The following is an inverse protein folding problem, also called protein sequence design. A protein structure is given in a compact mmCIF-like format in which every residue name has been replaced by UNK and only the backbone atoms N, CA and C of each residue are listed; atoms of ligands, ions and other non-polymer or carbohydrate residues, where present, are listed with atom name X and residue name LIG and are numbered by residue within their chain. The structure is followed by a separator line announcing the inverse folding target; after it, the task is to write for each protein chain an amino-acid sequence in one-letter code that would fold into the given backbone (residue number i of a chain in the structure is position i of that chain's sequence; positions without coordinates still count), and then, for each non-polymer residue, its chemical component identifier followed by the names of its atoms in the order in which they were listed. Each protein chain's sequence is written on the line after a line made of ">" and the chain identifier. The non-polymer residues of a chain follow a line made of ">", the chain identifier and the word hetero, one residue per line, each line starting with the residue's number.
data_IF_975494573346
#
_entry.id   IF_975494573346
#
_cell.length_a   1.000
_cell.length_b   1.000
_cell.length_c   1.000
_cell.angle_alpha   90.00
_cell.angle_beta   90.00
_cell.angle_gamma   90.00
#
_symmetry.space_group_name_H-M   'P 1'
#
loop_
_entity.id
_entity.type
_entity.pdbx_description
1 polymer ?
#
# COMPACT_ATOMS: atom_id res chain seq x y z
N UNK A 1 13.28 5.24 -2.65
CA UNK A 1 12.04 4.62 -1.43
C UNK A 1 10.75 5.07 -2.28
N UNK A 2 10.19 4.82 -2.41
CA UNK A 2 8.68 4.81 -3.29
C UNK A 2 8.07 5.88 -2.09
N UNK A 3 7.53 6.91 -2.51
CA UNK A 3 6.90 7.75 -1.39
C UNK A 3 5.16 6.83 -1.56
N UNK A 4 4.46 6.85 -0.32
CA UNK A 4 3.14 6.47 -0.55
C UNK A 4 1.97 7.28 -1.14
N UNK A 5 1.12 7.24 -1.76
CA UNK A 5 -0.07 7.67 -2.58
C UNK A 5 -1.07 8.20 -1.81
N UNK A 6 -1.20 9.26 -2.09
CA UNK A 6 -2.86 9.53 -1.39
C UNK A 6 -3.72 9.14 -1.29
N UNK A 7 -3.92 8.95 -0.05
CA UNK A 7 -5.39 7.50 0.09
C UNK A 7 -4.88 6.53 0.31
N UNK A 8 -3.55 6.02 0.06
CA UNK A 8 -2.85 4.67 0.31
C UNK A 8 -3.21 4.34 1.83
N UNK A 9 -3.53 2.93 1.54
CA UNK A 9 -3.41 2.50 2.88
C UNK A 9 -2.09 1.65 3.16
N UNK A 10 -1.49 2.05 4.52
CA UNK A 10 -0.20 1.58 4.57
C UNK A 10 0.22 0.77 6.05
N UNK A 11 0.64 0.30 6.58
CA UNK A 11 1.17 -0.04 7.87
C UNK A 11 2.41 0.66 7.93
N UNK A 12 2.63 0.87 9.09
CA UNK A 12 3.44 1.56 9.96
C UNK A 12 3.95 1.56 11.23
N UNK A 13 5.62 1.49 11.12
CA UNK A 13 5.99 0.51 12.69
C UNK A 13 6.23 2.06 13.17
N UNK A 14 6.27 1.70 14.28
CA UNK A 14 6.52 3.02 15.62
C UNK A 14 7.59 2.85 16.13
N UNK A 15 8.73 3.28 16.41
CA UNK A 15 9.77 2.81 17.30
C UNK A 15 10.04 0.74 16.74
N UNK A 16 10.55 0.06 18.06
CA UNK A 16 10.87 -0.87 18.07
C UNK A 16 9.89 -2.32 18.49
N UNK A 17 8.14 -1.37 17.81
CA UNK A 17 7.29 -1.46 18.12
C UNK A 17 6.41 -2.38 17.15
N UNK A 18 5.22 -2.89 17.26
CA UNK A 18 4.78 -3.84 16.31
C UNK A 18 3.95 -2.82 15.16
N UNK A 19 3.86 -3.46 13.96
CA UNK A 19 3.51 -2.73 12.88
C UNK A 19 2.02 -2.54 12.87
N UNK A 20 1.14 -0.95 12.34
CA UNK A 20 -0.19 -1.12 12.82
C UNK A 20 -0.80 0.33 11.20
N UNK A 21 -1.99 -0.43 11.48
CA UNK A 21 -2.10 -0.24 10.11
C UNK A 21 -2.65 1.62 10.47
N UNK A 22 -2.09 2.32 8.84
CA UNK A 22 -2.37 4.03 8.55
C UNK A 22 -2.97 4.09 7.14
N UNK A 23 -3.57 5.09 7.00
CA UNK A 23 -3.49 5.67 6.03
C UNK A 23 -2.85 7.12 5.43
N UNK A 24 -1.81 6.96 4.25
CA UNK A 24 -1.38 8.25 3.98
C UNK A 24 -2.00 9.37 3.47
N UNK A 25 -2.24 10.59 4.37
CA UNK A 25 -3.39 11.26 3.55
C UNK A 25 -2.90 13.25 3.92
N UNK A 26 -2.52 13.76 2.63
CA UNK A 26 -2.25 14.85 3.14
C UNK A 26 -0.75 15.32 3.29
N UNK A 27 0.06 14.36 3.00
CA UNK A 27 1.83 14.25 3.49
C UNK A 27 1.87 13.78 4.61
N UNK A 28 1.02 13.03 5.59
CA UNK A 28 0.92 12.73 6.76
C UNK A 28 0.44 10.71 6.65
N UNK A 29 0.93 10.28 7.78
CA UNK A 29 0.67 9.55 8.41
C UNK A 29 -0.59 9.22 9.33
N UNK A 30 -1.89 9.04 8.88
CA UNK A 30 -2.93 9.17 10.11
C UNK A 30 -3.29 7.46 9.99
N UNK A 31 -3.81 7.54 11.50
CA UNK A 31 -4.42 6.28 11.69
C UNK A 31 -6.00 6.16 11.84
N UNK A 32 -6.41 5.22 12.06
CA UNK A 32 -8.02 4.22 12.07
C UNK A 32 -8.86 5.67 11.78
N UNK A 33 -8.85 6.41 13.35
CA UNK A 33 -9.83 7.20 12.86
C UNK A 33 -9.61 8.73 12.44
N UNK A 34 -7.94 8.76 11.81
CA UNK A 34 -7.93 9.48 10.99
C UNK A 34 -6.98 10.81 11.63
N UNK A 35 -6.78 10.32 12.95
CA UNK A 35 -5.64 11.26 13.48
C UNK A 35 -4.49 11.36 13.09
N UNK A 36 -3.72 12.48 12.76
CA UNK A 36 -1.97 12.40 12.44
C UNK A 36 -1.02 11.49 13.21
N UNK A 37 -0.39 10.39 12.75
CA UNK A 37 0.62 10.02 13.55
C UNK A 37 1.93 10.63 13.47
N UNK A 38 2.72 10.99 14.69
CA UNK A 38 3.94 11.04 14.45
C UNK A 38 4.85 11.06 13.67
N UNK A 39 5.57 11.83 12.68
CA UNK A 39 6.43 10.96 11.89
C UNK A 39 7.86 10.96 12.61
N UNK A 40 8.31 11.22 13.53
CA UNK A 40 9.27 11.19 14.14
C UNK A 40 9.16 9.76 14.65
N UNK A 41 8.05 9.60 15.21
CA UNK A 41 7.82 7.97 16.01
C UNK A 41 8.04 6.94 15.07
N UNK A 42 7.73 6.89 13.86
CA UNK A 42 7.53 6.31 12.28
C UNK A 42 9.29 5.74 12.17
N UNK A 43 9.33 4.68 12.29
CA UNK A 43 10.85 4.30 12.05
C UNK A 43 10.78 3.73 10.52
N UNK A 44 9.63 2.76 10.74
CA UNK A 44 9.38 2.07 8.95
C UNK A 44 8.10 1.76 8.50
N UNK A 45 7.66 2.14 7.28
CA UNK A 45 6.84 2.31 6.71
C UNK A 45 6.43 1.23 5.38
N UNK A 46 5.58 0.62 4.91
CA UNK A 46 5.09 -0.13 3.81
C UNK A 46 3.63 -0.30 3.57
N UNK A 47 3.61 -0.16 1.93
CA UNK A 47 2.18 -0.49 1.40
C UNK A 47 1.68 -1.43 2.08
N UNK A 48 0.30 -1.52 2.33
CA UNK A 48 -0.65 -2.92 2.47
C UNK A 48 -0.95 -3.28 1.24
N UNK A 49 -0.05 -4.39 0.67
CA UNK A 49 -0.05 -5.25 -0.88
C UNK A 49 -1.96 -4.92 -0.87
N UNK A 50 -2.38 -3.96 -2.31
CA UNK A 50 -3.40 -4.24 -2.85
C UNK A 50 -3.76 -4.89 -3.04
N UNK A 51 -4.67 -5.69 -2.16
CA UNK A 51 -5.16 -6.75 -2.64
C UNK A 51 -5.85 -7.40 -4.04
N UNK A 52 -4.73 -7.71 -4.82
CA UNK A 52 -4.38 -8.36 -5.85
C UNK A 52 -5.23 -7.09 -7.32
N UNK A 53 -4.61 -6.35 -8.04
CA UNK A 53 -5.31 -6.10 -9.35
C UNK A 53 -4.14 -6.55 -10.46
N UNK A 54 -3.43 -7.89 -9.91
CA UNK A 54 -2.34 -8.71 -10.89
C UNK A 54 -3.70 -9.64 -11.59
N UNK A 55 -4.64 -9.96 -11.60
CA UNK A 55 -5.41 -10.97 -12.07
C UNK A 55 -5.85 -10.41 -13.50
N UNK A 56 -5.49 -8.92 -13.88
CA UNK A 56 -6.14 -8.37 -15.14
C UNK A 56 -5.44 -8.75 -16.03
N UNK A 57 -3.68 -8.97 -16.26
CA UNK A 57 -3.02 -9.25 -17.12
C UNK A 57 -2.46 -10.34 -17.41
N UNK A 58 -2.67 -11.60 -16.56
CA UNK A 58 -2.39 -12.93 -16.98
C UNK A 58 -3.56 -13.46 -18.03
N UNK A 59 -4.91 -12.69 -18.14
CA UNK A 59 -5.97 -13.01 -19.19
C UNK A 59 -5.60 -12.89 -20.50
N UNK A 60 -4.57 -11.49 -20.63
CA UNK A 60 -4.29 -11.35 -21.76
C UNK A 60 -3.46 -11.83 -22.49
N UNK A 61 -2.68 -12.55 -21.93
CA UNK A 61 -1.42 -13.46 -22.87
C UNK A 61 -2.10 -14.56 -23.24
N UNK A 62 -3.10 -15.27 -22.55
CA UNK A 62 -4.07 -16.37 -22.75
C UNK A 62 -4.82 -16.17 -24.43
N UNK A 63 -5.12 -14.82 -24.25
CA UNK A 63 -6.45 -14.42 -25.65
C UNK A 63 -5.02 -14.19 -26.58
N UNK A 64 -4.02 -13.87 -26.84
CA UNK A 64 -2.59 -13.76 -27.56
C UNK A 64 -2.37 -15.32 -28.52
N UNK A 65 -2.70 -16.09 -27.45
CA UNK A 65 -1.47 -17.65 -27.97
C UNK A 65 -2.81 -18.36 -28.61
N UNK A 66 -4.18 -17.99 -28.66
CA UNK A 66 -4.92 -19.14 -28.76
C UNK A 66 -6.11 -18.91 -30.40
N UNK A 67 -5.23 -17.79 -31.22
CA UNK A 67 -5.67 -17.57 -32.30
C UNK A 67 -5.06 -18.75 -33.58
N UNK A 68 -4.75 -19.85 -33.36
CA UNK A 68 -4.65 -20.61 -34.48
C UNK A 68 -5.52 -21.70 -34.36
N UNK A 69 -6.63 -21.74 -35.67
CA UNK A 69 -7.00 -22.44 -36.28
C UNK A 69 -8.00 -21.85 -37.41
#
# INVERSE_FOLDING_TARGET
>A
MNTPEEGQDVQVRIGSGAWQSATYRRGQFVDAFGLPLDPQRISEWQATEPRARDTRDRLAEWNALGSFH
#
